data_IF_063011086960
#
_entry.id   IF_063011086960
#
_cell.length_a   1.000
_cell.length_b   1.000
_cell.length_c   1.000
_cell.angle_alpha   90.00
_cell.angle_beta   90.00
_cell.angle_gamma   90.00
#
_symmetry.space_group_name_H-M   'P 1'
#
loop_
_entity.id
_entity.type
_entity.pdbx_description
1 polymer ?
#
# COMPACT_ATOMS: atom_id res chain seq x y z
N UNK A 1 9.10 -22.60 6.46
CA UNK A 1 7.93 -21.64 5.64
C UNK A 1 8.43 -20.61 4.80
N UNK A 2 7.86 -20.57 3.56
CA UNK A 2 8.51 -19.75 2.67
C UNK A 2 8.26 -18.51 3.08
N UNK A 3 8.03 -17.55 4.51
CA UNK A 3 7.95 -16.23 4.75
C UNK A 3 8.93 -15.37 3.81
N UNK A 4 9.98 -15.58 3.61
CA UNK A 4 10.91 -15.07 2.71
C UNK A 4 10.20 -14.91 1.53
N UNK A 5 10.21 -13.62 1.33
CA UNK A 5 8.93 -12.62 -0.12
C UNK A 5 7.78 -12.69 -0.23
N UNK A 6 7.58 -12.58 0.92
CA UNK A 6 5.34 -12.36 1.58
C UNK A 6 5.67 -10.58 2.51
N UNK A 7 4.26 -10.24 1.65
CA UNK A 7 3.86 -9.02 2.61
C UNK A 7 2.91 -9.47 3.20
N UNK A 8 2.31 -8.45 4.31
CA UNK A 8 1.26 -8.77 5.09
C UNK A 8 0.31 -7.62 4.56
N UNK A 9 -1.07 -7.76 5.40
CA UNK A 9 -2.22 -6.50 4.87
C UNK A 9 -3.17 -7.06 5.85
N UNK A 10 -2.49 -6.05 7.27
CA UNK A 10 -3.52 -5.64 8.58
C UNK A 10 -4.59 -4.73 8.30
N UNK A 11 -5.70 -4.95 8.46
CA UNK A 11 -7.26 -4.20 8.21
C UNK A 11 -6.99 -3.89 10.12
N UNK A 12 -7.11 -2.69 10.31
CA UNK A 12 -7.57 -2.21 11.58
C UNK A 12 -8.96 -1.19 10.98
N UNK A 13 -9.35 -0.21 12.57
CA UNK A 13 -10.75 0.33 12.31
C UNK A 13 -10.06 1.60 11.27
N UNK A 14 -9.12 1.95 12.18
CA UNK A 14 -8.64 3.60 11.11
C UNK A 14 -7.65 3.08 10.37
N UNK A 15 -7.43 1.92 9.76
CA UNK A 15 -5.64 2.37 9.09
C UNK A 15 -5.80 0.92 8.38
N UNK A 16 -5.28 1.18 7.61
CA UNK A 16 -4.65 -0.65 6.32
C UNK A 16 -2.90 -0.70 6.40
N UNK A 17 -2.79 -1.44 7.04
CA UNK A 17 -1.48 -1.82 7.23
C UNK A 17 -0.36 -2.41 6.49
N UNK A 18 -0.02 -2.17 5.42
CA UNK A 18 1.30 -3.05 4.32
C UNK A 18 2.84 -3.29 4.63
N UNK A 19 3.16 -4.70 5.04
CA UNK A 19 4.48 -5.09 5.38
C UNK A 19 4.88 -5.98 4.61
N UNK A 20 5.99 -5.18 3.80
CA UNK A 20 6.97 -6.69 2.88
C UNK A 20 8.00 -6.67 4.02
N UNK A 21 8.66 -8.45 3.66
CA UNK A 21 9.47 -8.74 4.39
C UNK A 21 10.08 -9.53 3.88
N UNK A 22 12.09 -8.94 3.91
CA UNK A 22 12.48 -10.16 3.57
C UNK A 22 13.61 -10.19 4.10
N UNK A 23 13.87 -11.72 3.73
CA UNK A 23 14.83 -12.01 4.69
C UNK A 23 14.69 -12.02 6.58
N UNK A 24 13.54 -11.95 6.88
CA UNK A 24 13.26 -11.66 7.85
C UNK A 24 13.20 -9.78 8.23
N UNK A 25 13.88 -9.18 7.37
CA UNK A 25 13.81 -7.87 7.92
C UNK A 25 12.72 -6.96 6.99
N UNK A 26 11.61 -6.49 7.68
CA UNK A 26 11.14 -5.39 7.02
C UNK A 26 11.88 -4.08 6.28
N UNK A 27 11.18 -4.43 4.93
CA UNK A 27 11.79 -3.85 4.05
C UNK A 27 10.49 -2.44 3.72
N UNK A 28 9.42 -2.71 3.56
CA UNK A 28 8.56 -1.85 3.69
C UNK A 28 7.22 -1.90 4.77
N UNK A 29 7.31 -1.13 5.27
CA UNK A 29 5.89 -0.82 5.85
C UNK A 29 4.72 0.55 6.00
N UNK A 30 4.25 0.40 5.84
CA UNK A 30 3.34 1.40 5.13
C UNK A 30 1.79 1.48 5.83
N UNK A 31 1.49 2.54 6.49
CA UNK A 31 0.22 3.04 7.32
C UNK A 31 -0.67 3.76 6.63
N UNK A 32 -1.89 3.15 5.76
CA UNK A 32 -2.64 3.65 5.07
C UNK A 32 -3.74 4.79 5.78
N UNK A 33 -4.24 5.83 6.31
CA UNK A 33 -5.23 6.36 6.94
C UNK A 33 -6.01 7.06 6.13
N UNK A 34 -6.67 7.93 6.42
CA UNK A 34 -8.02 8.39 5.32
C UNK A 34 -7.08 9.62 4.78
N UNK A 35 -6.22 10.34 5.54
CA UNK A 35 -5.46 12.03 4.92
C UNK A 35 -4.48 11.68 4.75
N UNK A 36 -3.71 10.67 5.28
CA UNK A 36 -2.29 10.28 5.33
C UNK A 36 -1.60 9.29 5.34
N UNK A 37 -0.56 8.66 4.80
CA UNK A 37 0.20 7.79 4.79
C UNK A 37 1.30 7.96 5.26
N UNK A 38 1.77 7.12 5.96
CA UNK A 38 3.06 7.49 7.05
C UNK A 38 3.75 5.79 6.68
N UNK A 39 5.37 5.89 6.30
CA UNK A 39 6.09 5.12 6.18
C UNK A 39 6.75 4.54 7.43
N UNK A 40 6.60 5.48 8.59
CA UNK A 40 7.00 4.88 9.57
C UNK A 40 6.83 5.73 10.69
N UNK A 41 6.67 5.53 12.26
CA UNK A 41 5.71 6.61 12.88
C UNK A 41 6.75 7.85 12.55
N UNK A 42 7.40 8.65 12.61
CA UNK A 42 8.09 9.46 12.56
C UNK A 42 7.93 10.25 10.60
N UNK A 43 6.99 9.22 10.13
CA UNK A 43 7.59 9.68 8.48
C UNK A 43 5.80 9.86 7.80
N UNK A 44 5.20 10.38 8.06
CA UNK A 44 3.41 10.48 7.75
C UNK A 44 3.96 11.80 6.54
N UNK A 45 3.29 11.65 5.21
CA UNK A 45 3.43 12.76 4.33
C UNK A 45 1.27 12.30 4.09
N UNK A 46 0.66 13.32 3.29
CA UNK A 46 -0.84 13.30 3.18
C UNK A 46 -0.74 12.62 2.54
N UNK A 47 -1.98 12.04 2.24
CA UNK A 47 -2.37 10.91 0.75
C UNK A 47 -2.20 11.52 -0.57
N UNK A 48 -2.34 13.02 -0.75
CA UNK A 48 -2.18 13.51 -1.68
C UNK A 48 -0.85 13.60 -2.44
N UNK A 49 0.09 14.28 -1.19
CA UNK A 49 1.31 13.93 -1.46
C UNK A 49 2.09 13.04 -1.91
N UNK A 50 1.72 11.69 -0.83
CA UNK A 50 2.18 10.27 -0.88
C UNK A 50 2.15 9.95 -2.51
N UNK A 51 0.60 10.26 -2.95
CA UNK A 51 0.12 9.84 -4.23
C UNK A 51 0.81 10.84 -5.60
N UNK A 52 1.18 11.83 -5.62
CA UNK A 52 2.11 12.67 -6.15
C UNK A 52 3.43 12.32 -6.77
N UNK A 53 3.98 12.14 -5.23
CA UNK A 53 5.62 11.84 -5.11
C UNK A 53 6.05 10.31 -5.51
N UNK A 54 4.97 9.29 -5.51
CA UNK A 54 5.07 7.58 -5.60
C UNK A 54 4.64 7.39 -6.30
N UNK A 55 3.04 7.92 -7.04
CA UNK A 55 2.37 7.62 -7.91
C UNK A 55 2.29 8.54 -9.38
N UNK A 56 0.52 9.09 -9.06
CA UNK A 56 0.50 10.32 -10.09
C UNK A 56 -0.33 11.43 -9.29
N UNK A 57 -0.22 12.49 -9.52
CA UNK A 57 -1.09 13.75 -8.96
C UNK A 57 -2.56 13.31 -9.13
N UNK A 58 -2.89 12.51 -10.12
CA UNK A 58 -4.23 12.45 -11.08
C UNK A 58 -5.19 11.65 -10.14
N UNK A 59 -4.41 10.75 -9.37
CA UNK A 59 -5.21 9.38 -8.43
C UNK A 59 -5.59 10.13 -7.36
N UNK A 60 -7.24 9.69 -6.41
CA UNK A 60 -7.67 10.49 -5.58
C UNK A 60 -6.77 10.01 -4.36
N UNK A 61 -7.48 11.03 -2.99
CA UNK A 61 -6.79 10.73 -1.58
C UNK A 61 -6.75 9.08 -1.42
N UNK A 62 -7.89 8.56 -1.31
CA UNK A 62 -8.17 7.28 -0.74
C UNK A 62 -8.04 6.00 -1.85
N UNK A 63 -7.48 6.32 -3.02
CA UNK A 63 -7.00 5.34 -3.87
C UNK A 63 -6.36 3.98 -3.51
N UNK A 64 -5.40 4.03 -2.65
CA UNK A 64 -3.97 3.12 -2.15
C UNK A 64 -5.03 3.03 -0.87
N UNK A 65 -6.36 3.14 -0.26
CA UNK A 65 -6.77 2.77 0.93
C UNK A 65 -7.65 1.45 -0.14
N UNK A 66 -8.87 2.38 -0.84
CA UNK A 66 -9.18 1.58 -1.71
C UNK A 66 -8.51 -0.18 -2.11
N UNK A 67 -7.96 0.35 -2.98
CA UNK A 67 -7.20 -0.71 -3.44
C UNK A 67 -6.47 -2.03 -2.26
N UNK A 68 -6.08 -1.71 -1.13
CA UNK A 68 -5.52 -2.52 -0.18
C UNK A 68 -6.54 -3.21 0.64
N UNK A 69 -8.02 -2.85 0.56
CA UNK A 69 -9.29 -2.58 1.61
C UNK A 69 -10.03 -3.69 0.94
N UNK A 70 -9.76 -4.30 -0.51
CA UNK A 70 -10.44 -4.67 -1.19
C UNK A 70 -9.95 -6.22 -0.98
N UNK A 71 -10.93 -7.50 -0.26
CA UNK A 71 -10.98 -8.53 -0.14
C UNK A 71 -11.21 -9.82 -1.24
N UNK A 72 -10.63 -9.02 -2.42
CA UNK A 72 -10.26 -9.86 -3.55
C UNK A 72 -9.20 -10.84 -3.71
N UNK A 73 -9.49 -12.19 -3.89
CA UNK A 73 -8.47 -12.73 -3.87
C UNK A 73 -7.38 -12.43 -4.69
N UNK A 74 -7.57 -11.81 -5.81
CA UNK A 74 -6.66 -10.58 -6.99
C UNK A 74 -7.04 -9.69 -7.25
N UNK A 75 -6.37 -8.91 -7.21
CA UNK A 75 -6.55 -7.22 -7.44
C UNK A 75 -5.69 -7.12 -7.90
N UNK A 76 -5.73 -6.84 -9.53
CA UNK A 76 -4.76 -6.09 -10.47
C UNK A 76 -4.84 -4.75 -11.05
N UNK A 77 -4.43 -3.58 -10.55
CA UNK A 77 -4.42 -2.15 -11.13
C UNK A 77 -3.36 -2.50 -12.21
N UNK A 78 -3.52 -1.99 -13.29
CA UNK A 78 -2.61 -1.39 -14.38
C UNK A 78 -3.10 -0.16 -14.35
N UNK A 79 -2.26 0.38 -14.90
CA UNK A 79 -1.97 2.03 -15.49
C UNK A 79 -0.84 2.23 -16.36
N UNK A 80 -1.26 2.33 -17.62
CA UNK A 80 -0.25 2.13 -18.92
C UNK A 80 0.34 4.03 -18.89
N UNK A 81 -0.74 4.42 -18.99
CA UNK A 81 -0.60 6.22 -18.90
C UNK A 81 0.46 6.58 -18.03
N UNK A 82 0.33 6.15 -16.96
CA UNK A 82 1.15 6.33 -15.44
C UNK A 82 2.74 5.14 -15.26
N UNK A 83 2.84 4.03 -15.77
CA UNK A 83 3.40 3.37 -16.06
C UNK A 83 3.21 2.40 -14.12
N UNK A 84 1.98 2.53 -14.07
CA UNK A 84 1.68 1.62 -12.48
C UNK A 84 1.08 0.53 -12.50
N UNK A 85 1.82 -0.27 -12.29
CA UNK A 85 1.36 -2.11 -11.56
C UNK A 85 0.91 -2.11 -10.02
N UNK A 86 -0.21 -2.61 -9.91
CA UNK A 86 -0.30 -2.99 -8.56
C UNK A 86 -0.85 -4.32 -8.36
N UNK A 87 -0.09 -4.84 -7.98
CA UNK A 87 -1.00 -6.12 -8.02
C UNK A 87 -0.51 -7.12 -6.84
N UNK A 88 -1.73 -7.63 -6.30
CA UNK A 88 -1.88 -7.90 -4.71
C UNK A 88 -2.61 -9.45 -5.01
N UNK A 89 -1.89 -10.36 -4.85
CA UNK A 89 -2.35 -12.34 -4.52
C UNK A 89 -2.87 -12.98 -2.88
N UNK A 90 -3.47 -12.42 -2.74
CA UNK A 90 -3.54 -12.70 -1.09
C UNK A 90 -3.65 -14.87 -1.13
N UNK A 91 -3.07 -15.29 -0.28
CA UNK A 91 -2.82 -16.95 -0.53
C UNK A 91 -4.25 -17.20 0.02
#
# INVERSE_FOLDING_TARGET
MKFYDKGFISTFENYTQVQIYSAGKTVLDLKFYENRVCKSTFECESSKEFNKKYLHSSYKEDFLKTIFDNNKKETVFRDKEHNILIKIKKD
#
